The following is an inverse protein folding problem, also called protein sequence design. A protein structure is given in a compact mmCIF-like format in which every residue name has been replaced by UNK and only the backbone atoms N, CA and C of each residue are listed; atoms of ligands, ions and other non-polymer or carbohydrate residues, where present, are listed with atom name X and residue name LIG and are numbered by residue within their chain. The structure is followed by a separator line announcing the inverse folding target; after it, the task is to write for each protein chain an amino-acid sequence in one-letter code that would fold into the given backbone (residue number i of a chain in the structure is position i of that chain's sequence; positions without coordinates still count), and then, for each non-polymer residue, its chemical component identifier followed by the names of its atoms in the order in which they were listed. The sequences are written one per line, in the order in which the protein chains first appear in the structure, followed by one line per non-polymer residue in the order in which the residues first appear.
data_IF_463328455086
#
_entry.id   IF_463328455086
#
_cell.length_a   1.000
_cell.length_b   1.000
_cell.length_c   1.000
_cell.angle_alpha   90.00
_cell.angle_beta   90.00
_cell.angle_gamma   90.00
#
_symmetry.space_group_name_H-M   'P 1'
#
loop_
_entity.id
_entity.type
_entity.pdbx_description
1 polymer ?
#
# COMPACT_ATOMS: atom_id res chain seq x y z
N UNK A 1 -17.94 23.21 11.23
CA UNK A 1 -18.27 21.90 11.40
C UNK A 1 -16.91 21.05 11.46
N UNK A 2 -16.30 20.60 12.79
CA UNK A 2 -15.56 19.84 12.82
C UNK A 2 -15.70 18.42 12.50
N UNK A 3 -15.18 18.25 11.73
CA UNK A 3 -15.57 16.85 11.33
C UNK A 3 -14.70 15.78 12.05
N UNK A 4 -15.78 15.35 12.65
CA UNK A 4 -15.40 13.93 13.82
C UNK A 4 -14.71 12.93 12.96
N UNK A 5 -13.73 12.87 12.97
CA UNK A 5 -13.20 11.83 12.26
C UNK A 5 -13.78 10.16 13.19
N UNK A 6 -14.50 8.94 12.71
CA UNK A 6 -14.68 8.27 13.32
C UNK A 6 -13.86 7.67 14.08
N UNK A 7 -13.48 7.65 15.52
CA UNK A 7 -12.44 7.15 16.23
C UNK A 7 -12.07 5.58 16.44
N UNK A 8 -13.50 4.67 16.11
CA UNK A 8 -12.99 3.36 15.22
C UNK A 8 -11.84 3.90 13.95
N UNK A 9 -12.03 4.36 13.16
CA UNK A 9 -11.02 4.57 12.10
C UNK A 9 -9.38 5.02 12.46
N UNK A 10 -9.20 5.86 13.31
CA UNK A 10 -7.82 6.26 13.93
C UNK A 10 -7.54 5.05 14.66
N UNK A 11 -8.45 4.70 16.03
CA UNK A 11 -8.16 3.34 16.24
C UNK A 11 -7.49 2.21 15.70
N UNK A 12 -8.40 2.19 13.96
CA UNK A 12 -7.84 1.03 13.26
C UNK A 12 -6.63 1.56 12.59
N UNK A 13 -6.47 2.39 12.28
CA UNK A 13 -4.86 2.98 11.90
C UNK A 13 -3.90 2.53 12.47
N UNK A 14 -4.10 2.96 14.07
CA UNK A 14 -3.19 2.87 15.39
C UNK A 14 -2.92 1.65 15.04
N UNK A 15 -3.66 0.48 14.90
CA UNK A 15 -3.52 -0.90 15.38
C UNK A 15 -2.74 -1.52 14.12
N UNK A 16 -2.78 -0.75 12.63
CA UNK A 16 -2.12 -1.31 12.22
C UNK A 16 -0.65 -0.97 11.50
N UNK A 17 -0.26 0.91 12.20
CA UNK A 17 0.46 0.60 12.25
C UNK A 17 1.37 0.67 13.55
N UNK A 18 1.43 0.02 14.87
CA UNK A 18 2.26 -0.34 15.70
C UNK A 18 2.42 -1.79 15.17
N UNK A 19 1.65 -3.25 14.30
CA UNK A 19 2.36 -3.71 14.27
C UNK A 19 3.59 -3.76 13.00
N UNK A 20 3.22 -2.25 12.24
CA UNK A 20 4.45 -2.05 10.85
C UNK A 20 5.14 -1.83 12.18
N UNK A 21 5.52 -0.82 12.91
CA UNK A 21 6.56 -0.22 13.93
C UNK A 21 7.24 -1.35 14.61
N UNK A 22 7.06 -2.32 15.23
CA UNK A 22 7.33 -3.72 15.75
C UNK A 22 8.18 -4.20 14.47
N UNK A 23 7.94 -4.68 13.20
CA UNK A 23 8.50 -4.74 11.92
C UNK A 23 9.62 -4.55 11.41
N UNK A 24 9.35 -2.82 11.66
CA UNK A 24 10.43 -1.97 10.89
C UNK A 24 11.72 -1.98 12.05
N UNK A 25 11.60 -1.82 13.60
CA UNK A 25 12.31 -1.86 14.34
C UNK A 25 12.95 -3.34 14.60
N UNK A 26 12.50 -4.32 14.49
CA UNK A 26 13.03 -5.69 14.31
C UNK A 26 13.94 -5.76 13.08
N UNK A 27 13.59 -5.03 11.89
CA UNK A 27 14.26 -5.02 10.78
C UNK A 27 15.54 -4.25 10.91
N UNK A 28 15.36 -2.98 11.70
CA UNK A 28 16.55 -1.75 11.72
C UNK A 28 17.31 -2.95 12.88
N UNK A 29 16.83 -3.24 13.74
CA UNK A 29 17.64 -3.82 15.04
C UNK A 29 18.36 -5.70 14.70
N UNK A 30 17.65 -6.05 14.10
CA UNK A 30 18.24 -7.59 13.56
C UNK A 30 19.38 -7.35 12.88
N UNK A 31 20.06 -7.90 12.92
CA UNK A 31 21.53 -7.94 11.94
C UNK A 31 21.13 -8.83 10.59
N UNK A 32 21.65 -8.20 9.77
CA UNK A 32 21.25 -9.13 8.30
C UNK A 32 21.65 -10.07 8.38
N UNK A 33 20.91 -11.58 8.12
CA UNK A 33 21.31 -12.98 8.31
C UNK A 33 22.98 -13.12 7.81
N UNK A 34 24.21 -13.77 7.15
CA UNK A 34 25.03 -13.60 6.94
C UNK A 34 24.72 -14.44 5.30
N UNK A 35 23.76 -15.08 5.32
CA UNK A 35 23.17 -15.89 3.97
C UNK A 35 22.66 -14.55 2.73
N UNK A 36 22.28 -13.35 3.33
CA UNK A 36 21.68 -12.42 2.50
C UNK A 36 22.62 -11.56 2.33
N UNK A 37 23.71 -11.73 2.87
CA UNK A 37 24.69 -10.69 2.48
C UNK A 37 24.81 -10.53 0.89
N UNK A 38 25.09 -9.53 0.31
CA UNK A 38 25.53 -9.47 -1.16
C UNK A 38 26.86 -9.85 -1.46
N UNK A 39 27.41 -10.80 -2.47
CA UNK A 39 28.73 -11.36 -2.21
C UNK A 39 29.05 -10.72 -3.95
N UNK A 40 30.50 -10.21 -3.89
CA UNK A 40 31.20 -9.76 -5.61
C UNK A 40 30.81 -11.48 -6.82
N UNK A 41 30.04 -10.94 -7.60
CA UNK A 41 30.01 -11.95 -8.54
C UNK A 41 31.14 -12.24 -9.04
N UNK A 42 31.69 -13.75 -9.08
CA UNK A 42 32.99 -14.39 -9.33
C UNK A 42 33.42 -13.73 -10.84
N UNK A 43 32.74 -13.52 -11.63
CA UNK A 43 33.65 -13.23 -13.19
C UNK A 43 33.22 -11.51 -13.61
N UNK A 44 32.85 -10.85 -12.36
CA UNK A 44 32.41 -9.40 -12.74
C UNK A 44 32.72 -8.37 -11.09
N UNK A 45 33.72 -8.35 -11.13
CA UNK A 45 33.85 -6.89 -9.67
C UNK A 45 32.89 -6.21 -9.28
N UNK A 46 32.31 -5.31 -9.84
CA UNK A 46 31.39 -4.63 -9.90
C UNK A 46 30.27 -4.99 -9.63
N UNK A 47 29.51 -6.08 -9.69
CA UNK A 47 28.53 -6.63 -9.95
C UNK A 47 28.42 -7.45 -8.46
N UNK A 48 27.47 -7.13 -7.80
CA UNK A 48 27.08 -7.83 -6.44
C UNK A 48 26.37 -9.19 -6.55
N UNK A 49 26.08 -10.54 -6.70
CA UNK A 49 25.08 -11.21 -6.69
C UNK A 49 24.19 -11.30 -5.33
N UNK A 50 23.23 -11.88 -5.02
CA UNK A 50 22.70 -12.08 -3.98
C UNK A 50 23.16 -13.31 -3.13
N UNK A 51 23.08 -12.58 -1.76
CA UNK A 51 23.59 -14.05 -0.98
C UNK A 51 23.30 -15.35 -1.33
N UNK A 52 23.83 -16.38 -0.88
CA UNK A 52 23.31 -17.96 -1.34
C UNK A 52 22.08 -18.09 -0.27
N UNK A 53 21.74 -17.38 0.64
CA UNK A 53 20.39 -17.44 0.87
C UNK A 53 19.02 -16.31 0.69
N UNK A 54 19.31 -16.30 -0.38
CA UNK A 54 18.02 -15.14 -1.01
C UNK A 54 17.05 -16.43 -1.58
N UNK A 55 15.86 -15.45 -1.36
CA UNK A 55 15.24 -14.13 -0.50
C UNK A 55 15.01 -14.05 1.30
N UNK A 56 15.58 -15.56 1.79
CA UNK A 56 16.01 -15.78 3.77
C UNK A 56 14.64 -16.83 3.84
N UNK A 57 14.95 -17.21 4.83
CA UNK A 57 14.18 -18.29 5.25
C UNK A 57 12.33 -17.69 5.03
N UNK A 58 11.60 -18.85 5.65
CA UNK A 58 10.06 -18.71 5.66
C UNK A 58 9.51 -17.54 6.73
N UNK A 59 10.26 -17.26 7.50
CA UNK A 59 9.89 -16.08 8.63
C UNK A 59 10.29 -14.35 7.95
N UNK A 60 11.64 -14.63 7.00
CA UNK A 60 11.47 -12.89 5.89
C UNK A 60 10.39 -13.06 5.59
N UNK A 61 10.33 -14.26 4.59
CA UNK A 61 8.99 -13.98 3.18
C UNK A 61 7.61 -13.52 4.30
N UNK A 62 7.10 -14.21 5.37
CA UNK A 62 5.91 -14.10 6.41
C UNK A 62 6.64 -12.38 6.46
N UNK A 63 7.19 -12.25 7.35
CA UNK A 63 7.29 -10.69 7.52
C UNK A 63 6.88 -9.41 6.41
N UNK A 64 7.56 -9.86 5.42
CA UNK A 64 7.50 -9.35 3.82
C UNK A 64 5.96 -9.15 3.27
N UNK A 65 5.26 -10.42 3.56
CA UNK A 65 4.06 -10.78 3.27
C UNK A 65 2.75 -9.61 4.03
N UNK A 66 3.52 -9.91 5.49
CA UNK A 66 2.67 -9.34 6.41
C UNK A 66 2.93 -7.78 6.43
N UNK A 67 4.23 -7.35 6.20
CA UNK A 67 4.41 -5.89 5.38
C UNK A 67 4.03 -5.18 5.09
N UNK A 68 3.62 -5.82 3.88
CA UNK A 68 2.99 -5.38 2.45
C UNK A 68 1.54 -5.28 2.65
N UNK A 69 0.69 -6.73 3.32
CA UNK A 69 -0.93 -6.48 3.82
C UNK A 69 -0.85 -5.21 4.98
N UNK A 70 -0.35 -4.89 5.57
CA UNK A 70 -0.39 -4.10 6.23
C UNK A 70 -0.04 -2.97 5.80
N UNK A 71 0.93 -2.39 5.15
CA UNK A 71 0.93 -1.12 4.49
C UNK A 71 -0.28 -0.45 3.65
N UNK A 72 -1.15 -1.82 2.62
CA UNK A 72 -2.11 -1.61 1.75
C UNK A 72 -3.59 -1.64 2.75
N UNK A 73 -3.36 -1.96 3.75
CA UNK A 73 -4.35 -1.65 4.69
C UNK A 73 -4.48 -0.08 5.14
N UNK A 74 -3.17 0.62 5.40
CA UNK A 74 -3.45 1.75 6.29
C UNK A 74 -3.61 2.48 5.15
N UNK A 75 -2.85 2.66 3.73
CA UNK A 75 -3.48 2.79 2.58
C UNK A 75 -5.11 3.18 2.82
N UNK A 76 -5.54 1.97 2.98
CA UNK A 76 -7.45 1.64 2.85
C UNK A 76 -7.92 2.46 3.64
N UNK A 77 -7.06 2.45 5.03
CA UNK A 77 -7.81 3.29 6.38
C UNK A 77 -7.65 5.01 6.07
N UNK A 78 -6.72 5.69 5.41
CA UNK A 78 -6.32 6.37 5.52
C UNK A 78 -7.42 7.37 4.16
N UNK A 79 -7.93 6.37 3.27
CA UNK A 79 -8.60 7.23 2.18
C UNK A 79 -10.38 7.39 2.95
N UNK A 80 -10.26 5.84 3.37
CA UNK A 80 -11.71 5.94 4.45
C UNK A 80 -11.55 6.92 5.39
N UNK A 81 -10.83 7.96 5.72
CA UNK A 81 -10.63 8.74 6.98
C UNK A 81 -10.89 10.27 5.60
N UNK A 82 -10.33 10.02 4.88
CA UNK A 82 -10.51 11.51 3.42
C UNK A 82 -11.77 11.20 3.13
N UNK A 83 -12.33 10.27 2.61
CA UNK A 83 -13.80 9.94 2.47
C UNK A 83 -15.13 10.86 3.66
N UNK A 84 -16.22 11.09 3.25
CA UNK A 84 -17.52 11.84 3.88
C UNK A 84 -18.09 10.84 4.34
N UNK A 85 -18.74 10.88 5.82
CA UNK A 85 -19.38 9.35 6.10
C UNK A 85 -21.03 9.47 4.98
N UNK A 86 -21.22 10.42 4.61
CA UNK A 86 -22.81 10.49 3.48
C UNK A 86 -22.44 10.10 2.18
N UNK A 87 -20.87 9.79 2.00
CA UNK A 87 -20.82 9.20 0.19
C UNK A 87 -20.55 7.74 0.80
N UNK A 88 -21.69 6.85 0.72
CA UNK A 88 -21.36 5.45 1.48
C UNK A 88 -20.96 4.60 0.06
N UNK A 89 -21.25 5.07 -1.33
CA UNK A 89 -20.87 4.56 -1.97
C UNK A 89 -19.56 3.99 -2.36
N UNK A 90 -19.05 5.68 -2.27
CA UNK A 90 -17.48 5.65 -2.52
C UNK A 90 -16.72 4.94 -1.43
N UNK A 91 -17.30 5.08 0.03
CA UNK A 91 -16.78 4.44 0.83
C UNK A 91 -17.17 2.94 0.51
N UNK A 92 -17.99 2.01 0.36
CA UNK A 92 -18.33 0.90 -0.25
C UNK A 92 -16.86 0.54 -1.23
N UNK A 93 -16.65 1.40 -2.40
CA UNK A 93 -15.54 1.39 -3.46
C UNK A 93 -14.15 1.12 -2.86
N UNK A 94 -13.99 2.46 -1.90
CA UNK A 94 -12.42 2.16 -1.12
C UNK A 94 -12.34 0.71 -0.53
N UNK A 95 -13.08 0.36 -0.18
CA UNK A 95 -13.12 -0.93 0.94
C UNK A 95 -12.79 -2.08 -0.42
N UNK A 96 -13.31 -2.30 -1.25
CA UNK A 96 -13.68 -3.29 -1.68
C UNK A 96 -12.16 -3.03 -2.86
N UNK A 97 -11.67 -2.07 -3.22
CA UNK A 97 -10.59 -1.45 -3.83
C UNK A 97 -9.38 -1.94 -2.72
N UNK A 98 -9.44 -1.88 -1.64
CA UNK A 98 -8.17 -2.12 -0.71
C UNK A 98 -7.96 -3.98 -1.03
N UNK A 99 -9.10 -4.48 -1.26
CA UNK A 99 -9.47 -5.81 -0.72
C UNK A 99 -8.71 -6.07 -2.49
N UNK A 100 -9.18 -5.86 -3.27
CA UNK A 100 -8.49 -5.91 -4.32
C UNK A 100 -7.14 -6.03 -4.38
N UNK A 101 -6.61 -4.67 -3.82
CA UNK A 101 -5.07 -4.41 -3.88
C UNK A 101 -4.96 -5.83 -3.07
N UNK A 102 -5.25 -5.99 -2.09
CA UNK A 102 -4.26 -7.09 -1.14
C UNK A 102 -4.52 -8.81 -1.76
N UNK A 103 -5.53 -8.57 -2.29
CA UNK A 103 -5.33 -10.05 -3.38
C UNK A 103 -4.43 -9.56 -4.40
N UNK A 104 -4.11 -8.46 -5.24
CA UNK A 104 -3.35 -8.65 -6.14
C UNK A 104 -1.69 -8.72 -5.98
N UNK A 105 -1.31 -8.01 -4.27
CA UNK A 105 -0.41 -8.39 -3.62
C UNK A 105 -0.06 -9.43 -2.82
N UNK A 106 -1.39 -10.43 -2.69
CA UNK A 106 -1.17 -11.98 -2.28
C UNK A 106 -0.73 -12.61 -3.58
N UNK A 107 -1.70 -12.65 -4.94
CA UNK A 107 -1.34 -13.23 -5.88
C UNK A 107 0.18 -13.20 -6.43
N UNK A 108 0.60 -11.46 -6.50
CA UNK A 108 2.40 -11.55 -6.15
C UNK A 108 3.11 -12.43 -5.34
N UNK A 109 3.09 -12.28 -4.01
CA UNK A 109 3.60 -13.18 -3.03
C UNK A 109 3.95 -14.41 -3.07
N UNK A 110 2.28 -14.98 -3.85
CA UNK A 110 2.48 -16.19 -4.28
C UNK A 110 3.04 -16.95 -5.50
N UNK A 111 3.14 -16.11 -6.84
CA UNK A 111 4.29 -16.32 -7.84
C UNK A 111 5.53 -16.37 -7.56
N UNK A 112 5.54 -15.41 -6.24
CA UNK A 112 6.96 -15.39 -6.08
C UNK A 112 7.22 -16.78 -5.53
N UNK A 113 6.99 -16.97 -4.46
CA UNK A 113 7.19 -18.41 -4.19
C UNK A 113 7.12 -19.80 -4.51
N UNK A 114 6.15 -19.90 -6.16
CA UNK A 114 6.06 -20.51 -6.88
C UNK A 114 7.40 -20.72 -7.43
N UNK A 115 8.32 -19.07 -8.02
CA UNK A 115 9.45 -19.31 -8.72
C UNK A 115 10.41 -19.34 -7.83
N UNK A 116 10.61 -18.79 -6.52
CA UNK A 116 11.73 -19.92 -5.70
C UNK A 116 11.65 -21.22 -5.54
N UNK A 117 10.79 -22.01 -5.59
CA UNK A 117 10.66 -23.49 -5.86
C UNK A 117 10.99 -23.90 -7.08
N UNK A 118 11.57 -23.27 -7.78
CA UNK A 118 11.89 -23.55 -9.22
C UNK A 118 10.77 -24.34 -10.30
N UNK A 119 9.24 -23.01 -9.63
CA UNK A 119 8.31 -23.38 -10.44
C UNK A 119 8.31 -22.84 -12.06
N UNK A 120 7.43 -23.52 -13.09
CA UNK A 120 7.51 -23.16 -14.65
C UNK A 120 7.25 -21.67 -14.63
N UNK A 121 8.15 -21.18 -15.51
CA UNK A 121 8.88 -19.40 -15.93
C UNK A 121 7.81 -19.10 -16.79
N UNK A 122 6.64 -18.66 -16.00
CA UNK A 122 5.57 -17.79 -16.51
C UNK A 122 5.95 -16.52 -16.63
N UNK A 123 5.79 -16.32 -18.32
CA UNK A 123 5.98 -14.56 -19.04
C UNK A 123 4.42 -14.37 -19.05
N UNK A 124 4.58 -12.85 -18.49
CA UNK A 124 3.56 -12.28 -19.13
C UNK A 124 3.36 -10.45 -19.29
N UNK A 125 2.90 -10.20 -20.51
CA UNK A 125 3.40 -8.64 -20.85
C UNK A 125 5.14 -8.71 -20.87
N UNK A 126 5.87 -9.50 -21.38
CA UNK A 126 7.04 -9.84 -21.34
C UNK A 126 7.98 -9.32 -19.52
N UNK A 127 7.15 -10.05 -18.90
CA UNK A 127 8.18 -10.02 -17.28
C UNK A 127 7.86 -11.31 -16.66
N UNK A 128 8.47 -12.02 -16.00
CA UNK A 128 8.36 -13.24 -15.23
C UNK A 128 7.12 -12.63 -14.09
N UNK A 129 6.01 -13.82 -14.50
CA UNK A 129 4.86 -13.39 -13.31
C UNK A 129 4.79 -12.64 -12.20
N UNK A 130 5.82 -13.18 -10.87
CA UNK A 130 6.30 -11.99 -10.10
C UNK A 130 6.41 -11.10 -10.43
N UNK A 131 7.12 -9.90 -11.43
CA UNK A 131 7.59 -9.07 -11.79
C UNK A 131 6.64 -8.63 -12.58
N UNK A 132 5.67 -9.16 -13.59
CA UNK A 132 4.31 -8.71 -14.13
C UNK A 132 3.41 -8.25 -12.94
N UNK A 133 2.93 -9.27 -11.86
CA UNK A 133 2.07 -8.83 -10.34
C UNK A 133 3.01 -7.49 -9.69
N UNK A 134 4.37 -7.07 -10.12
CA UNK A 134 4.17 -6.32 -9.18
C UNK A 134 4.32 -5.03 -10.10
N UNK A 135 4.22 -4.65 -11.79
CA UNK A 135 4.43 -3.82 -12.33
C UNK A 135 3.19 -3.42 -12.91
N UNK A 136 2.35 -4.45 -13.09
CA UNK A 136 0.88 -4.42 -13.90
C UNK A 136 -0.16 -4.18 -12.29
N UNK A 137 0.31 -5.01 -11.69
CA UNK A 137 -0.77 -4.98 -10.28
C UNK A 137 -0.43 -3.81 -9.26
N UNK A 138 0.96 -4.38 -8.81
CA UNK A 138 1.27 -3.46 -7.37
C UNK A 138 1.25 -1.90 -7.76
N UNK A 139 2.16 -1.55 -8.77
CA UNK A 139 2.64 -0.53 -9.18
C UNK A 139 0.95 0.24 -9.56
N UNK A 140 0.56 -0.30 -10.67
CA UNK A 140 -0.78 0.49 -11.14
C UNK A 140 -1.97 0.64 -10.57
N UNK A 141 -2.08 -0.13 -9.83
CA UNK A 141 -3.65 -0.60 -9.06
C UNK A 141 -3.82 1.30 -8.15
N UNK A 142 -2.98 2.12 -7.59
CA UNK A 142 -2.94 3.05 -6.83
C UNK A 142 -3.88 3.70 -7.59
N UNK A 143 -3.39 3.22 -9.39
CA UNK A 143 -4.24 5.11 -10.13
C UNK A 143 -5.69 4.58 -10.11
N UNK A 144 -6.30 3.29 -9.79
CA UNK A 144 -7.59 3.13 -9.55
C UNK A 144 -8.12 4.08 -8.51
N UNK A 145 -7.35 4.59 -7.35
CA UNK A 145 -8.05 5.49 -6.30
C UNK A 145 -7.71 6.86 -6.85
N UNK A 146 -6.75 6.87 -7.25
CA UNK A 146 -6.56 8.46 -7.98
C UNK A 146 -7.45 8.84 -8.68
N UNK A 147 -7.58 8.29 -9.66
CA UNK A 147 -9.27 8.23 -10.80
C UNK A 147 -10.35 8.50 -9.93
N UNK A 148 -10.18 7.58 -8.87
CA UNK A 148 -11.72 7.75 -8.27
C UNK A 148 -12.06 9.08 -7.65
N UNK A 149 -10.69 9.34 -6.79
CA UNK A 149 -10.77 10.62 -6.25
C UNK A 149 -10.94 11.76 -7.17
N UNK A 150 -10.18 12.15 -8.29
CA UNK A 150 -10.33 13.59 -9.10
C UNK A 150 -11.48 13.32 -9.79
N UNK A 151 -12.35 12.03 -9.88
CA UNK A 151 -13.66 12.07 -10.67
C UNK A 151 -14.68 12.83 -9.59
N UNK A 152 -14.62 11.92 -8.70
CA UNK A 152 -15.12 12.25 -7.26
C UNK A 152 -15.04 13.67 -6.35
N UNK A 153 -14.02 14.27 -7.12
CA UNK A 153 -14.09 16.00 -6.54
C UNK A 153 -14.96 16.73 -5.75
N UNK A 154 -15.32 16.90 -6.65
CA UNK A 154 -16.43 17.70 -6.81
C UNK A 154 -17.33 17.56 -6.16
N UNK A 155 -17.84 16.57 -6.44
CA UNK A 155 -19.06 16.12 -5.47
C UNK A 155 -19.00 15.32 -4.29
N UNK A 156 -17.75 15.01 -3.62
CA UNK A 156 -17.41 14.31 -2.49
C UNK A 156 -16.51 15.16 -1.22
N UNK A 157 -15.76 15.76 -2.38
CA UNK A 157 -14.53 16.66 -1.63
C UNK A 157 -14.75 18.28 -1.26
N UNK A 158 -15.29 18.79 -2.64
CA UNK A 158 -15.49 20.33 -2.54
C UNK A 158 -16.76 20.20 -3.37
N UNK A 159 -17.52 20.36 -2.73
CA UNK A 159 -18.71 20.79 -3.52
C UNK A 159 -19.46 21.87 -3.72
N UNK A 160 -20.06 22.72 -4.14
CA UNK A 160 -20.33 24.14 -4.23
C UNK A 160 -21.09 24.34 -3.16
N UNK A 161 -22.15 23.38 -1.90
CA UNK A 161 -22.16 23.55 -0.89
C UNK A 161 -20.74 24.48 0.04
N UNK A 162 -19.29 23.61 0.01
CA UNK A 162 -18.46 24.09 0.45
C UNK A 162 -18.07 25.28 0.23
N UNK A 163 -18.02 25.22 -1.01
CA UNK A 163 -17.20 27.12 -1.66
C UNK A 163 -17.89 27.81 -1.28
N UNK A 164 -20.19 28.05 -1.22
CA UNK A 164 -20.90 29.14 -0.97
C UNK A 164 -20.39 29.19 0.92
N UNK A 165 -20.32 28.24 1.71
CA UNK A 165 -20.01 28.51 3.39
C UNK A 165 -18.33 29.25 3.00
N UNK A 166 -17.56 28.78 2.30
CA UNK A 166 -16.38 29.40 2.54
C UNK A 166 -16.20 30.89 2.25
N UNK A 167 -16.92 31.02 0.90
CA UNK A 167 -17.24 32.83 0.55
C UNK A 167 -17.61 33.25 1.54
N UNK A 168 -18.57 32.81 2.60
CA UNK A 168 -19.77 33.59 3.28
C UNK A 168 -19.04 33.74 4.86
N UNK A 169 -17.49 32.73 4.90
CA UNK A 169 -16.67 32.79 6.25
C UNK A 169 -16.15 33.90 5.70
N UNK A 170 -15.42 34.29 4.53
CA UNK A 170 -14.71 35.27 4.22
C UNK A 170 -15.17 36.50 4.21
N UNK A 171 -15.95 36.79 3.61
CA UNK A 171 -17.53 37.81 4.02
C UNK A 171 -17.31 38.40 5.31
N UNK A 172 -17.85 37.37 6.36
CA UNK A 172 -17.43 38.13 7.75
C UNK A 172 -16.50 37.89 8.49
N UNK A 173 -15.39 38.09 8.10
CA UNK A 173 -13.87 38.46 8.28
C UNK A 173 -13.59 39.95 7.79
N UNK A 174 -14.33 39.77 6.60
CA UNK A 174 -13.72 41.24 5.85
C UNK A 174 -14.84 42.62 6.51
N UNK A 175 -16.02 42.19 7.10
CA UNK A 175 -16.90 42.92 8.13
C UNK A 175 -16.51 43.00 9.26
N UNK A 176 -15.43 42.06 9.59
CA UNK A 176 -15.02 42.46 11.38
C UNK A 176 -13.49 43.39 11.15
#
# INVERSE_FOLDING_TARGET
MIRDVDRRLIYALLCACVPLLILLLIGVFSPAPPELVPTPHPDFDPMLSSGSGAPGGPLVILAGFVTGILVILMIGICLLIGVRETAKSLRRWVVAGTVVYMMVFGALMLSYLEFLQGGPLVIFGGLPAPSAWMLYGVWLFPWVFIIAFVVTFDDVYFPPESEARFRELLNAKEQR
#
